data_IF_814030154329
#
_entry.id   IF_814030154329
#
_cell.length_a   1.000
_cell.length_b   1.000
_cell.length_c   1.000
_cell.angle_alpha   90.00
_cell.angle_beta   90.00
_cell.angle_gamma   90.00
#
_symmetry.space_group_name_H-M   'P 1'
#
loop_
_entity.id
_entity.type
_entity.pdbx_description
1 polymer ?
#
# COMPACT_ATOMS: atom_id res chain seq x y z
N UNK A 1 -26.39 76.68 -47.15
CA UNK A 1 -25.05 77.43 -45.64
C UNK A 1 -25.04 75.91 -44.91
N UNK A 2 -23.59 75.74 -45.22
CA UNK A 2 -23.71 74.24 -44.60
C UNK A 2 -23.43 74.45 -42.97
N UNK A 3 -23.96 73.15 -42.45
CA UNK A 3 -23.36 72.93 -41.44
C UNK A 3 -22.70 71.26 -41.31
N UNK A 4 -21.97 71.34 -41.13
CA UNK A 4 -21.26 69.62 -40.86
C UNK A 4 -21.09 69.92 -39.83
N UNK A 5 -21.38 68.21 -39.19
CA UNK A 5 -21.89 67.79 -37.78
C UNK A 5 -20.58 66.66 -38.00
N UNK A 6 -19.70 66.81 -36.76
CA UNK A 6 -18.87 66.04 -36.44
C UNK A 6 -19.25 65.26 -35.73
N UNK A 7 -19.01 63.89 -35.86
CA UNK A 7 -19.04 62.66 -34.90
C UNK A 7 -18.01 62.07 -34.37
N UNK A 8 -17.99 62.55 -32.65
CA UNK A 8 -16.72 61.84 -32.45
C UNK A 8 -17.14 60.57 -32.23
N UNK A 9 -16.44 59.52 -32.40
CA UNK A 9 -16.84 58.00 -32.39
C UNK A 9 -15.84 57.54 -31.09
N UNK A 10 -16.11 57.27 -29.97
CA UNK A 10 -15.24 56.80 -28.94
C UNK A 10 -14.55 55.31 -29.18
N UNK A 11 -14.01 55.30 -29.28
CA UNK A 11 -13.67 53.59 -29.47
C UNK A 11 -13.20 53.17 -27.94
N UNK A 12 -14.76 52.31 -27.37
CA UNK A 12 -14.29 51.17 -26.31
C UNK A 12 -13.18 50.33 -26.38
N UNK A 13 -12.12 50.97 -26.10
CA UNK A 13 -10.86 49.50 -25.91
C UNK A 13 -11.58 48.21 -24.97
N UNK A 14 -12.45 47.30 -25.25
CA UNK A 14 -12.71 46.47 -23.97
C UNK A 14 -11.72 45.59 -23.89
N UNK A 15 -10.44 45.87 -23.02
CA UNK A 15 -9.48 44.65 -22.61
C UNK A 15 -10.44 43.58 -22.04
N UNK A 16 -10.35 42.43 -23.05
CA UNK A 16 -10.68 41.27 -22.75
C UNK A 16 -9.50 40.56 -21.94
N UNK A 17 -9.93 40.62 -20.39
CA UNK A 17 -8.66 39.93 -19.49
C UNK A 17 -9.61 38.51 -19.51
N UNK A 18 -8.70 38.10 -20.76
CA UNK A 18 -8.92 36.18 -21.15
C UNK A 18 -7.51 35.62 -19.73
N UNK A 19 -8.71 35.53 -18.47
CA UNK A 19 -8.23 34.71 -17.49
C UNK A 19 -7.60 33.29 -18.30
N UNK A 20 -5.88 33.33 -18.59
CA UNK A 20 -5.67 32.31 -19.07
C UNK A 20 -5.74 31.16 -17.64
N UNK A 21 -6.39 30.15 -17.20
CA UNK A 21 -6.50 29.52 -16.64
C UNK A 21 -4.81 28.52 -16.25
N UNK A 22 -4.23 29.31 -15.73
CA UNK A 22 -3.20 28.62 -15.78
C UNK A 22 -2.90 27.11 -15.73
N UNK A 23 -2.80 25.94 -16.41
CA UNK A 23 -3.37 24.93 -16.19
C UNK A 23 -2.26 24.59 -14.73
N UNK A 24 -2.97 23.58 -13.94
CA UNK A 24 -2.41 23.34 -12.68
C UNK A 24 -1.29 22.66 -12.76
N UNK A 25 -0.19 22.44 -12.28
CA UNK A 25 0.81 21.74 -12.09
C UNK A 25 0.73 20.23 -11.67
N UNK A 26 0.70 19.27 -12.16
CA UNK A 26 0.19 17.50 -11.56
C UNK A 26 1.40 17.36 -11.08
N UNK A 27 0.84 16.15 -10.36
CA UNK A 27 1.93 15.70 -9.13
C UNK A 27 1.49 14.21 -9.32
N UNK A 28 1.88 12.78 -10.35
CA UNK A 28 1.73 11.68 -10.50
C UNK A 28 2.22 10.87 -9.33
N UNK A 29 1.08 10.25 -9.04
CA UNK A 29 1.35 8.74 -7.77
C UNK A 29 1.36 7.36 -8.75
N UNK A 30 2.38 6.17 -8.62
CA UNK A 30 1.93 5.32 -8.30
C UNK A 30 2.17 4.68 -6.82
N UNK A 31 0.80 4.27 -6.33
CA UNK A 31 0.89 3.67 -4.98
C UNK A 31 -0.68 2.83 -4.85
N UNK A 32 -0.36 2.39 -3.73
CA UNK A 32 -1.36 1.54 -2.83
C UNK A 32 -2.85 2.34 -2.66
N UNK A 33 -3.59 1.29 -2.90
CA UNK A 33 -5.36 1.80 -2.77
C UNK A 33 -5.27 2.55 -1.05
N UNK A 34 -6.00 3.28 -1.37
CA UNK A 34 -6.16 4.37 -0.12
C UNK A 34 -4.67 5.29 0.06
N UNK A 35 -4.05 5.53 -0.57
CA UNK A 35 -2.76 6.69 -0.26
C UNK A 35 -3.51 7.97 -1.32
N UNK A 36 -3.82 7.77 -1.54
CA UNK A 36 -4.61 9.36 -2.78
C UNK A 36 -6.13 9.55 -2.48
N UNK A 37 -6.68 9.08 -0.88
CA UNK A 37 -7.58 9.57 -1.03
C UNK A 37 -8.31 10.94 -1.03
N UNK A 38 -9.39 11.27 -1.29
CA UNK A 38 -9.64 13.11 -1.37
C UNK A 38 -9.90 13.62 -0.32
N UNK A 39 -9.54 13.05 0.95
CA UNK A 39 -9.95 13.53 2.36
C UNK A 39 -9.08 14.01 2.81
N UNK A 40 -7.69 13.69 2.52
CA UNK A 40 -6.92 14.27 2.63
C UNK A 40 -5.89 14.85 1.76
N UNK A 41 -6.09 14.56 0.29
CA UNK A 41 -5.08 14.94 -0.76
C UNK A 41 -5.79 16.31 -1.20
N UNK A 42 -7.25 16.67 -0.77
CA UNK A 42 -7.82 17.78 -1.28
C UNK A 42 -6.91 19.29 -0.42
N UNK A 43 -6.84 19.22 0.70
CA UNK A 43 -5.49 20.03 1.24
C UNK A 43 -4.53 20.00 0.63
N UNK A 44 -3.40 18.95 0.25
CA UNK A 44 -2.68 19.53 -0.29
C UNK A 44 -2.57 20.14 -1.94
N UNK A 45 -3.55 19.63 -2.29
CA UNK A 45 -3.89 20.49 -3.55
C UNK A 45 -4.25 21.68 -3.69
N UNK A 46 -4.99 22.64 -2.60
CA UNK A 46 -5.46 23.82 -2.55
C UNK A 46 -3.64 24.93 -1.88
N UNK A 47 -3.43 23.71 -0.97
CA UNK A 47 -2.22 24.68 0.00
C UNK A 47 -1.35 25.16 -1.18
N UNK A 48 -0.97 24.08 -2.33
CA UNK A 48 0.32 23.80 -3.50
C UNK A 48 -0.34 24.56 -4.69
N UNK A 49 -1.91 24.86 -4.78
CA UNK A 49 -1.95 25.18 -6.53
C UNK A 49 -1.76 23.86 -7.44
N UNK A 50 -1.97 22.81 -6.98
CA UNK A 50 -1.42 21.65 -7.90
C UNK A 50 -2.63 20.79 -8.23
N UNK A 51 -3.01 19.81 -8.67
CA UNK A 51 -3.81 18.69 -8.84
C UNK A 51 -2.64 17.33 -8.35
N UNK A 52 -3.31 16.49 -7.57
CA UNK A 52 -2.59 14.95 -7.67
C UNK A 52 -3.63 14.16 -8.81
N UNK A 53 -2.67 13.35 -8.97
CA UNK A 53 -3.54 11.90 -10.08
C UNK A 53 -2.43 11.24 -9.70
N UNK A 54 -3.52 9.80 -8.96
CA UNK A 54 -3.52 8.42 -8.53
C UNK A 54 -2.97 7.36 -9.53
N UNK A 55 -2.73 6.86 -9.84
CA UNK A 55 -2.90 5.16 -10.37
C UNK A 55 -2.20 4.33 -8.91
N UNK A 56 -3.35 3.58 -9.18
CA UNK A 56 -2.71 2.46 -7.79
C UNK A 56 -2.51 1.06 -8.90
N UNK A 57 -1.43 0.08 -7.94
CA UNK A 57 -1.34 -1.14 -7.98
C UNK A 57 -1.39 -2.09 -7.42
N UNK A 58 -1.78 -3.19 -7.46
CA UNK A 58 -2.08 -4.39 -7.14
C UNK A 58 -0.97 -5.46 -6.29
N UNK A 59 0.09 -5.43 -6.84
CA UNK A 59 1.67 -5.82 -6.37
C UNK A 59 3.06 -4.95 -6.07
N UNK A 60 3.66 -5.46 -5.77
CA UNK A 60 5.73 -4.90 -5.83
C UNK A 60 5.88 -5.30 -7.29
N UNK A 61 5.22 -6.71 -7.76
CA UNK A 61 5.83 -6.90 -9.07
C UNK A 61 5.62 -6.11 -10.28
N UNK A 62 3.93 -5.28 -10.30
CA UNK A 62 3.44 -4.57 -10.71
C UNK A 62 4.18 -3.53 -10.92
N UNK A 63 4.53 -2.95 -9.87
CA UNK A 63 5.25 -1.33 -9.37
C UNK A 63 6.42 -1.74 -9.96
N UNK A 64 7.66 -2.91 -9.95
CA UNK A 64 8.62 -3.22 -10.40
C UNK A 64 8.77 -3.22 -11.97
N UNK A 65 7.57 -3.87 -12.59
CA UNK A 65 7.53 -3.74 -13.87
C UNK A 65 7.43 -2.51 -14.41
N UNK A 66 6.37 -1.62 -14.28
CA UNK A 66 5.99 -0.82 -15.00
C UNK A 66 7.42 0.26 -14.70
N UNK A 67 7.72 0.17 -12.98
CA UNK A 67 9.12 1.27 -13.90
C UNK A 67 10.48 0.72 -14.59
N UNK A 68 10.60 -0.39 -14.35
CA UNK A 68 11.68 -1.13 -15.43
C UNK A 68 10.98 -1.06 -16.98
N UNK A 69 9.67 -0.95 -17.09
CA UNK A 69 9.39 -0.83 -18.83
C UNK A 69 9.17 0.54 -19.43
N UNK A 70 9.71 1.28 -19.19
CA UNK A 70 10.08 2.79 -19.18
C UNK A 70 8.78 3.61 -18.57
N UNK A 71 7.91 3.36 -18.24
CA UNK A 71 6.96 4.38 -17.71
C UNK A 71 6.93 4.94 -15.87
N UNK A 72 8.58 4.63 -15.98
CA UNK A 72 9.10 5.58 -14.79
C UNK A 72 8.87 6.99 -14.48
N UNK A 73 9.02 7.67 -15.87
CA UNK A 73 8.63 9.12 -16.28
C UNK A 73 6.89 9.30 -16.28
N UNK A 74 6.32 8.51 -16.03
CA UNK A 74 4.94 8.92 -15.78
C UNK A 74 4.54 9.47 -14.40
N UNK A 75 5.52 9.39 -13.59
CA UNK A 75 4.94 9.18 -12.31
C UNK A 75 6.28 9.93 -11.27
N UNK A 76 5.90 10.64 -10.67
CA UNK A 76 6.54 11.97 -9.69
C UNK A 76 6.61 10.87 -8.15
N UNK A 77 5.86 9.84 -7.42
CA UNK A 77 5.90 9.57 -5.99
C UNK A 77 5.46 7.73 -6.42
N UNK A 78 6.02 7.27 -5.89
CA UNK A 78 5.78 6.30 -5.89
C UNK A 78 5.65 5.45 -4.48
N UNK A 79 4.70 4.45 -3.75
CA UNK A 79 4.96 3.93 -2.55
C UNK A 79 5.22 2.17 -2.70
N UNK A 80 6.58 1.99 -2.88
CA UNK A 80 7.00 0.79 -2.90
C UNK A 80 6.74 0.11 -1.45
N UNK A 81 6.83 -1.11 -0.94
CA UNK A 81 6.64 -1.81 0.18
C UNK A 81 8.05 -2.49 0.41
N UNK A 82 8.31 -2.22 1.69
CA UNK A 82 9.87 -3.21 2.01
C UNK A 82 10.61 -4.26 1.03
N UNK A 83 9.66 -5.18 0.43
CA UNK A 83 10.14 -6.04 -0.58
C UNK A 83 10.98 -5.72 -1.43
N UNK A 84 10.62 -4.39 -2.50
CA UNK A 84 11.59 -4.10 -3.57
C UNK A 84 11.86 -2.58 -3.33
N UNK A 85 11.71 -1.68 -2.20
CA UNK A 85 11.94 -0.28 -1.74
C UNK A 85 13.61 -0.75 -1.79
N UNK A 86 14.30 -1.05 -1.67
CA UNK A 86 16.08 -1.16 -1.60
C UNK A 86 16.64 -1.86 -2.87
N UNK A 87 16.13 -2.80 -3.99
CA UNK A 87 15.86 -2.78 -5.55
C UNK A 87 15.84 -1.83 -5.91
N UNK A 88 14.69 -0.93 -5.77
CA UNK A 88 14.42 0.30 -6.06
C UNK A 88 15.48 1.16 -6.44
N UNK A 89 15.94 1.47 -5.34
CA UNK A 89 17.26 2.49 -4.69
C UNK A 89 18.22 2.15 -5.61
N UNK A 90 18.66 0.96 -5.43
CA UNK A 90 19.95 0.26 -6.54
C UNK A 90 20.33 0.47 -7.84
N UNK A 91 18.58 0.38 -8.43
CA UNK A 91 18.58 0.22 -9.74
C UNK A 91 18.63 1.87 -10.24
N UNK A 92 18.60 3.00 -9.33
CA UNK A 92 18.61 4.24 -9.71
C UNK A 92 17.07 4.60 -10.27
N UNK A 93 16.02 4.35 -9.61
CA UNK A 93 14.60 4.18 -9.97
C UNK A 93 14.09 5.06 -9.07
N UNK A 94 14.80 5.37 -8.25
CA UNK A 94 14.24 6.77 -6.92
C UNK A 94 15.07 7.88 -6.80
N UNK A 95 15.26 8.86 -6.27
CA UNK A 95 16.21 9.97 -6.62
C UNK A 95 16.23 9.93 -5.28
N UNK A 96 17.31 10.55 -4.60
CA UNK A 96 18.12 10.67 -3.31
C UNK A 96 17.12 11.61 -2.43
N UNK A 97 16.67 11.49 -1.20
CA UNK A 97 16.08 12.35 -0.25
C UNK A 97 17.06 13.84 0.21
N UNK A 98 16.62 15.01 0.12
CA UNK A 98 16.74 15.91 1.06
C UNK A 98 16.44 16.25 2.38
N UNK A 99 16.40 15.10 3.49
CA UNK A 99 15.52 15.46 4.78
C UNK A 99 16.03 16.68 5.36
N UNK A 100 16.74 17.62 4.71
CA UNK A 100 16.56 19.11 5.48
C UNK A 100 15.09 19.84 4.55
N UNK A 101 14.66 18.95 3.51
CA UNK A 101 13.11 19.55 3.46
C UNK A 101 12.01 18.57 4.21
N UNK A 102 12.50 18.03 4.70
CA UNK A 102 11.18 16.76 5.67
C UNK A 102 11.57 16.85 6.98
N UNK A 103 10.87 17.97 7.60
CA UNK A 103 10.91 18.36 9.17
C UNK A 103 10.51 17.17 9.72
N UNK A 104 9.12 16.84 9.35
CA UNK A 104 8.50 15.69 10.34
C UNK A 104 9.23 14.31 10.14
N UNK A 105 10.59 14.16 9.37
CA UNK A 105 10.80 12.95 8.99
C UNK A 105 11.78 12.17 10.94
N UNK A 106 12.05 13.64 10.98
CA UNK A 106 12.63 12.80 12.88
C UNK A 106 11.32 12.88 13.40
N UNK A 107 10.47 12.54 13.35
CA UNK A 107 8.91 12.23 14.29
C UNK A 107 8.57 10.99 13.89
N UNK A 108 9.03 10.66 12.90
CA UNK A 108 9.07 8.62 12.09
C UNK A 108 9.52 8.52 13.56
N UNK A 109 8.92 6.67 13.85
CA UNK A 109 9.45 5.94 14.67
C UNK A 109 11.34 5.41 14.40
N UNK A 110 11.90 5.64 15.41
CA UNK A 110 13.24 5.47 14.71
C UNK A 110 13.35 3.82 14.44
N UNK A 111 12.33 3.06 14.95
CA UNK A 111 12.51 1.20 14.11
C UNK A 111 12.07 1.56 12.68
N UNK A 112 11.34 2.01 12.14
CA UNK A 112 11.08 2.22 10.92
C UNK A 112 12.13 2.90 10.11
N UNK A 113 12.25 4.27 10.50
CA UNK A 113 13.48 5.49 10.03
C UNK A 113 14.80 5.01 9.75
N UNK A 114 15.25 3.94 10.56
CA UNK A 114 16.39 3.63 10.55
C UNK A 114 16.43 2.30 9.85
N UNK A 115 15.85 1.59 9.26
CA UNK A 115 15.74 0.51 7.99
C UNK A 115 16.54 0.61 7.38
N UNK A 116 17.51 -0.01 6.96
CA UNK A 116 17.95 -0.19 5.71
C UNK A 116 17.42 -0.47 4.55
N UNK A 117 16.52 -0.87 4.26
CA UNK A 117 15.58 -1.13 3.22
C UNK A 117 15.78 -0.29 2.10
N UNK A 118 15.81 1.36 2.87
CA UNK A 118 15.04 3.00 1.61
C UNK A 118 17.19 3.39 1.68
N UNK A 119 17.60 2.98 2.35
CA UNK A 119 19.14 3.23 2.07
C UNK A 119 20.34 2.53 1.03
N UNK A 120 20.97 3.10 0.31
CA UNK A 120 21.89 3.05 -1.05
C UNK A 120 23.05 4.43 -1.17
N UNK A 121 24.21 3.51 -1.19
CA UNK A 121 25.14 4.46 -1.49
C UNK A 121 25.68 5.70 0.08
N UNK A 122 25.06 5.43 1.03
CA UNK A 122 24.95 6.47 1.73
C UNK A 122 23.77 7.54 2.28
N UNK A 123 22.87 7.51 1.31
CA UNK A 123 21.96 8.03 0.69
C UNK A 123 20.69 7.81 1.10
N UNK A 124 19.34 8.39 1.82
CA UNK A 124 18.01 7.84 2.09
C UNK A 124 17.43 8.21 0.54
N UNK A 125 16.51 7.15 0.41
CA UNK A 125 15.73 7.06 -0.68
C UNK A 125 14.32 7.27 -0.83
N UNK A 126 13.78 6.53 0.33
CA UNK A 126 12.37 6.56 1.12
C UNK A 126 12.10 6.96 2.77
N UNK A 127 10.88 7.65 2.37
CA UNK A 127 10.63 7.46 3.97
C UNK A 127 9.28 6.44 4.04
N UNK A 128 9.67 6.29 5.39
CA UNK A 128 8.68 5.08 5.76
C UNK A 128 7.02 5.92 6.62
N UNK A 129 5.98 5.41 5.72
CA UNK A 129 5.05 6.13 5.68
C UNK A 129 3.81 5.18 6.37
N UNK A 130 3.63 4.18 6.37
CA UNK A 130 2.28 3.08 6.69
C UNK A 130 2.87 1.60 6.99
N UNK A 131 2.11 1.31 7.92
CA UNK A 131 2.68 -0.52 7.98
C UNK A 131 1.30 -1.32 8.25
N UNK A 132 2.01 -2.69 8.03
CA UNK A 132 0.45 -3.16 8.35
C UNK A 132 0.45 -4.90 8.24
N UNK A 133 -0.06 -5.96 9.05
CA UNK A 133 -0.33 -7.55 8.74
C UNK A 133 -1.27 -7.48 7.15
N UNK A 134 -0.52 -8.78 6.71
CA UNK A 134 -1.45 -9.25 6.20
C UNK A 134 -2.70 -10.41 7.20
N UNK A 135 -3.49 -9.69 7.44
CA UNK A 135 -4.37 -10.74 8.25
C UNK A 135 -5.44 -11.69 7.70
N UNK A 136 -6.20 -12.66 8.86
CA UNK A 136 -6.81 -13.43 8.36
C UNK A 136 -8.56 -12.51 8.31
N UNK A 137 -9.24 -12.58 7.37
CA UNK A 137 -10.27 -11.61 7.66
C UNK A 137 -11.57 -12.88 7.49
N UNK A 138 -12.44 -13.26 7.98
CA UNK A 138 -13.89 -13.91 8.38
C UNK A 138 -14.88 -13.19 8.52
N UNK A 139 -16.29 -13.42 7.50
CA UNK A 139 -17.76 -13.49 7.98
C UNK A 139 -17.91 -13.85 9.73
N UNK A 140 -17.98 -13.23 10.33
CA UNK A 140 -18.75 -14.03 11.61
C UNK A 140 -20.46 -14.63 11.21
N UNK A 141 -21.08 -14.31 9.87
CA UNK A 141 -22.04 -15.08 10.36
C UNK A 141 -21.75 -16.53 9.43
N UNK A 142 -21.19 -16.67 9.08
CA UNK A 142 -20.19 -17.40 7.78
C UNK A 142 -19.62 -18.61 8.19
N UNK A 143 -18.74 -18.11 9.64
CA UNK A 143 -17.66 -18.83 10.42
C UNK A 143 -18.23 -18.83 11.89
N UNK A 144 -18.43 -20.11 12.12
CA UNK A 144 -19.03 -20.39 13.24
C UNK A 144 -17.85 -20.12 14.79
N UNK A 145 -16.59 -20.51 14.40
CA UNK A 145 -15.82 -20.56 14.68
C UNK A 145 -14.53 -20.08 14.42
N UNK A 146 -14.44 -19.05 15.33
CA UNK A 146 -13.08 -17.87 15.16
C UNK A 146 -12.03 -18.55 14.61
N UNK A 147 -11.37 -18.55 13.48
CA UNK A 147 -10.19 -19.21 12.63
C UNK A 147 -8.76 -19.02 14.10
N UNK A 148 -7.76 -19.87 14.21
CA UNK A 148 -6.58 -19.18 14.66
C UNK A 148 -5.74 -19.92 14.11
N UNK A 149 -5.79 -20.07 12.70
CA UNK A 149 -4.62 -20.67 11.94
C UNK A 149 -4.75 -20.11 10.12
N UNK A 150 -3.65 -19.99 9.89
CA UNK A 150 -4.02 -20.37 7.80
C UNK A 150 -4.51 -21.47 7.69
N UNK A 151 -4.28 -22.36 8.10
CA UNK A 151 -4.78 -23.85 8.32
C UNK A 151 -6.23 -23.72 7.75
N UNK A 152 -7.15 -23.16 8.54
CA UNK A 152 -8.16 -22.86 8.14
C UNK A 152 -8.85 -23.07 6.83
N UNK A 153 -7.91 -22.35 5.87
CA UNK A 153 -8.30 -22.10 4.56
C UNK A 153 -8.55 -23.30 3.49
N UNK A 154 -7.67 -24.35 4.27
CA UNK A 154 -7.34 -26.08 3.84
C UNK A 154 -8.58 -26.57 4.50
N UNK A 155 -9.37 -26.20 5.08
CA UNK A 155 -10.87 -27.32 5.66
C UNK A 155 -11.62 -27.17 4.23
N UNK A 156 -12.09 -28.30 4.17
CA UNK A 156 -12.97 -29.24 2.89
C UNK A 156 -14.24 -28.35 2.85
N UNK A 157 -15.08 -27.84 4.24
CA UNK A 157 -16.33 -27.50 4.53
C UNK A 157 -16.01 -26.05 3.51
N UNK A 158 -15.01 -25.54 3.18
CA UNK A 158 -14.96 -24.05 2.76
C UNK A 158 -14.62 -23.76 1.41
N UNK A 159 -15.13 -24.87 0.36
CA UNK A 159 -14.62 -25.21 -1.18
C UNK A 159 -15.76 -24.02 -1.76
N UNK A 160 -14.84 -23.45 -2.38
CA UNK A 160 -15.13 -22.51 -2.76
C UNK A 160 -15.34 -20.91 -2.65
N UNK A 161 -15.30 -20.75 -0.91
CA UNK A 161 -15.70 -19.49 -0.24
C UNK A 161 -14.49 -19.16 0.06
N UNK A 162 -13.14 -19.27 -0.55
CA UNK A 162 -12.07 -18.42 0.32
C UNK A 162 -11.59 -17.38 -0.75
N UNK A 163 -10.92 -16.39 -0.68
CA UNK A 163 -10.27 -15.78 -1.41
C UNK A 163 -8.62 -15.74 -0.94
N UNK A 164 -7.64 -15.71 -1.66
CA UNK A 164 -6.25 -15.07 -1.27
C UNK A 164 -5.65 -13.85 -2.32
N UNK A 165 -4.50 -13.68 -1.73
CA UNK A 165 -3.87 -12.65 -2.37
C UNK A 165 -3.19 -13.20 -3.91
N UNK A 166 -3.16 -12.24 -4.93
CA UNK A 166 -2.60 -12.77 -6.54
C UNK A 166 -1.17 -12.15 -5.96
N UNK A 167 -0.58 -12.44 -5.29
CA UNK A 167 0.71 -11.79 -4.82
C UNK A 167 1.71 -12.81 -4.09
N UNK A 168 3.01 -12.71 -4.35
CA UNK A 168 3.80 -13.49 -2.90
C UNK A 168 4.03 -13.89 -1.88
N UNK A 169 3.09 -12.93 -1.38
CA UNK A 169 2.53 -12.89 0.31
C UNK A 169 1.79 -14.37 0.36
N UNK A 170 0.82 -14.84 -0.43
CA UNK A 170 0.18 -16.06 -0.53
C UNK A 170 1.61 -17.26 -0.43
N UNK A 171 2.25 -17.12 -1.20
CA UNK A 171 3.65 -18.13 -0.92
C UNK A 171 3.79 -18.19 0.17
N UNK A 172 4.07 -17.07 0.91
CA UNK A 172 4.49 -17.20 2.25
C UNK A 172 3.77 -17.53 3.34
N UNK A 173 2.52 -17.08 3.09
CA UNK A 173 1.40 -17.73 3.91
C UNK A 173 1.46 -19.20 3.77
N UNK A 174 1.71 -19.73 2.47
CA UNK A 174 1.77 -21.61 2.50
C UNK A 174 2.79 -21.71 3.16
N UNK A 175 3.93 -21.19 3.17
CA UNK A 175 5.61 -21.50 3.84
C UNK A 175 5.23 -21.21 5.21
N UNK A 176 4.48 -20.52 5.77
CA UNK A 176 4.39 -20.40 7.48
C UNK A 176 3.60 -21.71 7.70
N UNK A 177 2.56 -21.77 6.93
CA UNK A 177 1.42 -23.37 7.22
C UNK A 177 2.53 -24.55 7.24
N UNK A 178 3.97 -24.14 6.15
CA UNK A 178 4.55 -25.73 6.35
C UNK A 178 5.48 -25.82 7.51
N UNK A 179 5.80 -24.58 8.42
CA UNK A 179 6.60 -24.28 9.33
C UNK A 179 7.86 -24.05 8.52
N UNK A 180 8.55 -23.42 8.02
CA UNK A 180 9.38 -22.51 7.08
C UNK A 180 9.83 -21.58 7.58
N UNK A 181 9.03 -21.00 8.46
CA UNK A 181 8.93 -19.66 9.00
C UNK A 181 10.21 -19.62 10.61
N UNK A 182 10.58 -21.12 11.00
CA UNK A 182 11.21 -21.74 11.99
C UNK A 182 12.78 -22.15 11.78
N UNK A 183 13.75 -21.91 12.72
CA UNK A 183 13.78 -20.65 13.62
C UNK A 183 13.90 -19.27 13.44
N UNK A 184 13.86 -19.06 12.15
CA UNK A 184 14.03 -17.68 11.40
C UNK A 184 13.22 -17.35 10.66
N UNK A 185 12.31 -16.31 10.77
CA UNK A 185 11.03 -15.76 9.93
C UNK A 185 12.17 -15.81 8.36
N UNK A 186 13.15 -14.96 8.39
CA UNK A 186 13.76 -14.20 7.47
C UNK A 186 14.15 -15.80 6.35
N UNK A 187 13.84 -16.60 6.47
CA UNK A 187 13.88 -18.11 5.89
C UNK A 187 12.52 -18.08 4.77
N UNK A 188 11.67 -17.19 5.03
CA UNK A 188 10.39 -17.02 4.03
C UNK A 188 10.91 -16.42 2.74
N UNK A 189 12.25 -15.35 2.98
CA UNK A 189 12.11 -14.65 1.60
C UNK A 189 13.75 -15.30 0.65
N UNK A 190 13.89 -16.38 1.18
CA UNK A 190 15.09 -17.39 0.72
C UNK A 190 14.79 -18.92 0.75
N UNK A 191 13.55 -18.81 0.34
CA UNK A 191 13.59 -20.65 0.57
C UNK A 191 14.18 -21.21 -0.91
N UNK A 192 14.71 -22.62 -0.50
CA UNK A 192 15.32 -23.60 -1.75
C UNK A 192 14.24 -24.26 -2.61
N UNK A 193 14.63 -24.91 -3.29
CA UNK A 193 13.82 -24.91 -4.55
C UNK A 193 12.90 -26.47 -3.94
N UNK A 194 13.46 -26.79 -3.22
CA UNK A 194 12.50 -28.25 -2.70
C UNK A 194 11.62 -27.88 -1.66
N UNK A 195 11.85 -26.76 -0.85
CA UNK A 195 10.73 -25.96 -0.03
C UNK A 195 9.49 -25.09 -0.64
N UNK A 196 9.88 -24.58 -1.75
CA UNK A 196 9.38 -23.79 -2.91
C UNK A 196 8.16 -24.60 -3.59
N UNK A 197 8.94 -25.87 -3.71
CA UNK A 197 8.28 -27.14 -4.33
C UNK A 197 6.80 -27.97 -3.40
N UNK A 198 7.41 -28.01 -2.32
CA UNK A 198 6.46 -28.15 -1.16
C UNK A 198 5.50 -27.02 -1.08
N UNK A 199 5.46 -25.76 -1.30
CA UNK A 199 4.71 -24.18 -0.85
C UNK A 199 3.95 -24.42 -2.55
N UNK A 200 4.41 -25.04 -3.65
CA UNK A 200 3.30 -25.12 -4.31
C UNK A 200 2.63 -26.34 -4.40
N UNK A 201 2.96 -27.08 -4.32
CA UNK A 201 2.10 -28.30 -4.17
C UNK A 201 1.22 -28.51 -2.59
N UNK A 202 1.30 -27.58 -1.64
CA UNK A 202 0.36 -27.21 -0.46
C UNK A 202 -0.86 -25.95 -1.28
N UNK A 203 -0.12 -25.29 -2.22
CA UNK A 203 -0.93 -24.05 -2.76
C UNK A 203 -1.86 -24.98 -3.87
N UNK A 204 -1.31 -25.78 -4.05
CA UNK A 204 -2.47 -27.03 -5.09
C UNK A 204 -3.56 -27.12 -4.55
N UNK A 205 -3.16 -27.87 -3.53
CA UNK A 205 -4.20 -28.36 -2.54
C UNK A 205 -5.06 -27.47 -1.75
N UNK A 206 -5.10 -26.51 -1.73
CA UNK A 206 -5.54 -25.15 -1.74
C UNK A 206 -7.22 -24.66 -2.85
N UNK A 207 -6.27 -24.94 -4.01
CA UNK A 207 -7.37 -24.07 -5.06
C UNK A 207 -8.93 -24.45 -5.23
N UNK A 208 -9.01 -26.11 -4.48
CA UNK A 208 -10.48 -26.19 -4.84
C UNK A 208 -11.49 -25.49 -3.74
N UNK A 209 -10.73 -24.66 -2.99
CA UNK A 209 -11.77 -23.99 -1.83
C UNK A 209 -11.21 -22.19 -2.12
N UNK A 210 -10.64 -21.89 -3.19
CA UNK A 210 -10.41 -20.73 -3.65
C UNK A 210 -11.47 -20.39 -4.65
N UNK A 211 -12.70 -19.32 -4.27
CA UNK A 211 -13.33 -18.39 -5.33
C UNK A 211 -12.65 -17.96 -6.38
N UNK A 212 -12.03 -16.90 -5.75
CA UNK A 212 -11.00 -16.24 -6.90
C UNK A 212 -10.00 -15.76 -5.75
N UNK A 213 -8.92 -15.36 -6.51
CA UNK A 213 -7.86 -14.48 -6.34
C UNK A 213 -7.78 -13.26 -6.12
N UNK A 214 -7.46 -12.07 -5.54
CA UNK A 214 -8.10 -10.83 -5.17
C UNK A 214 -6.60 -10.24 -5.56
N UNK A 215 -6.86 -8.98 -6.82
CA UNK A 215 -5.94 -7.73 -6.87
C UNK A 215 -5.82 -6.91 -6.19
N UNK A 216 -7.14 -6.29 -5.96
CA UNK A 216 -7.48 -5.07 -5.44
C UNK A 216 -8.24 -5.16 -4.29
N UNK A 217 -8.02 -4.10 -2.99
CA UNK A 217 -9.04 -3.93 -1.84
C UNK A 217 -10.32 -4.12 -2.07
N UNK A 218 -10.89 -3.11 -3.45
CA UNK A 218 -12.42 -3.21 -3.27
C UNK A 218 -13.08 -4.89 -4.01
N UNK A 219 -11.80 -5.32 -4.80
CA UNK A 219 -12.27 -6.73 -5.23
C UNK A 219 -12.74 -7.74 -4.21
N UNK A 220 -11.73 -7.61 -3.51
CA UNK A 220 -12.01 -8.70 -1.83
C UNK A 220 -13.09 -7.83 -1.19
N UNK A 221 -13.38 -6.74 -0.82
CA UNK A 221 -14.22 -6.05 -0.03
C UNK A 221 -15.85 -6.27 -0.86
N UNK A 222 -15.82 -6.61 -1.86
CA UNK A 222 -16.67 -7.34 -3.29
C UNK A 222 -17.10 -8.53 -2.83
N UNK A 223 -16.76 -9.54 -2.90
CA UNK A 223 -16.41 -10.87 -2.71
C UNK A 223 -17.39 -11.17 -1.31
N UNK A 224 -16.95 -10.30 -0.11
CA UNK A 224 -17.45 -10.71 0.98
C UNK A 224 -18.55 -9.87 1.02
N UNK A 225 -19.12 -8.61 0.77
CA UNK A 225 -20.55 -8.16 0.28
C UNK A 225 -21.35 -8.73 -0.40
N UNK A 226 -20.90 -9.36 -1.17
CA UNK A 226 -21.81 -10.51 -2.05
C UNK A 226 -21.92 -12.02 -1.45
N UNK A 227 -21.66 -12.33 -0.58
CA UNK A 227 -21.22 -13.20 0.62
C UNK A 227 -20.71 -14.52 -0.35
N UNK A 228 -19.85 -14.40 -1.78
CA UNK A 228 -18.73 -15.30 -1.92
C UNK A 228 -18.40 -16.31 -1.46
N UNK A 229 -17.54 -15.41 -0.52
CA UNK A 229 -16.50 -15.99 0.50
C UNK A 229 -16.68 -15.93 1.72
N UNK A 230 -16.30 -16.86 2.59
CA UNK A 230 -16.56 -16.59 4.06
C UNK A 230 -15.36 -16.28 4.52
N UNK A 231 -14.22 -16.32 4.46
CA UNK A 231 -12.79 -16.27 4.61
C UNK A 231 -11.32 -15.76 3.81
N UNK A 232 -10.78 -15.10 4.23
CA UNK A 232 -9.60 -14.65 3.29
C UNK A 232 -7.93 -14.12 4.00
N UNK A 233 -7.44 -14.38 3.34
CA UNK A 233 -5.81 -13.56 3.27
C UNK A 233 -6.33 -12.10 2.67
N UNK A 234 -6.23 -10.74 3.82
CA UNK A 234 -6.70 -9.39 3.58
C UNK A 234 -5.40 -8.14 3.77
N UNK A 235 -6.27 -7.37 3.74
CA UNK A 235 -5.14 -6.10 4.61
C UNK A 235 -6.20 -5.32 5.15
N UNK A 236 -6.02 -4.71 6.54
CA UNK A 236 -6.79 -3.82 7.31
C UNK A 236 -7.59 -3.20 6.61
N UNK A 237 -7.04 -2.36 5.34
CA UNK A 237 -8.01 -1.56 4.31
C UNK A 237 -9.66 -2.04 3.87
N UNK A 238 -9.71 -3.40 3.77
CA UNK A 238 -10.79 -4.36 3.61
C UNK A 238 -11.49 -4.32 4.55
N UNK A 239 -11.04 -4.90 6.02
CA UNK A 239 -11.67 -4.44 7.24
C UNK A 239 -12.50 -3.42 7.68
N UNK A 240 -11.57 -2.53 7.52
CA UNK A 240 -12.20 -1.10 8.02
C UNK A 240 -13.06 -0.88 6.77
N UNK A 241 -13.24 -0.72 5.51
CA UNK A 241 -14.40 -0.22 4.58
C UNK A 241 -15.43 -1.25 4.72
N UNK A 242 -15.56 -2.90 5.42
CA UNK A 242 -16.39 -3.83 5.30
C UNK A 242 -17.22 -3.29 6.47
N UNK A 243 -16.37 -3.31 8.05
CA UNK A 243 -17.26 -2.33 9.40
C UNK A 243 -18.19 -1.54 8.95
N UNK A 244 -17.51 0.12 8.20
CA UNK A 244 -18.08 0.96 7.87
C UNK A 244 -19.12 0.74 7.01
N UNK A 245 -19.75 -0.30 6.46
CA UNK A 245 -20.54 -0.40 5.55
C UNK A 245 -21.79 -1.50 6.58
N UNK A 246 -20.94 -1.83 7.90
CA UNK A 246 -21.84 -2.93 8.59
C UNK A 246 -21.93 -3.87 8.58
N UNK A 247 -20.83 -4.38 7.74
CA UNK A 247 -20.95 -6.11 7.10
C UNK A 247 -19.73 -6.45 8.83
N UNK A 248 -20.25 -7.79 8.93
CA UNK A 248 -19.84 -8.50 10.20
C UNK A 248 -18.15 -9.00 10.07
N UNK A 249 -17.62 -8.39 9.41
CA UNK A 249 -16.19 -8.71 9.47
C UNK A 249 -15.06 -8.92 10.74
N UNK A 250 -14.72 -9.54 10.98
CA UNK A 250 -13.01 -9.65 12.01
C UNK A 250 -11.87 -10.22 11.10
N UNK A 251 -10.82 -9.63 11.94
CA UNK A 251 -9.50 -9.84 11.45
C UNK A 251 -8.79 -10.42 13.09
N UNK A 252 -7.60 -11.45 12.39
CA UNK A 252 -6.66 -11.91 13.50
C UNK A 252 -5.70 -11.91 13.07
N UNK A 253 -4.62 -11.97 13.13
CA UNK A 253 -2.95 -12.80 13.11
C UNK A 253 -2.85 -13.92 13.53
N UNK A 254 -3.45 -15.54 12.95
CA UNK A 254 -3.28 -16.42 12.57
C UNK A 254 -1.99 -17.11 13.96
N UNK A 255 -1.81 -17.83 14.29
CA UNK A 255 -1.32 -18.29 15.94
C UNK A 255 0.11 -18.79 15.08
N UNK A 256 0.25 -19.04 13.27
CA UNK A 256 1.96 -19.15 12.99
C UNK A 256 2.19 -17.80 12.78
N UNK A 257 1.88 -16.71 13.31
CA UNK A 257 2.07 -15.11 12.77
C UNK A 257 1.76 -15.15 11.09
N UNK A 258 1.71 -13.64 10.96
CA UNK A 258 1.74 -13.29 9.52
C UNK A 258 3.30 -12.33 8.67
N UNK A 259 2.76 -12.40 7.73
CA UNK A 259 3.98 -11.86 6.82
C UNK A 259 3.03 -9.96 7.22
N UNK A 260 3.75 -9.16 6.99
CA UNK A 260 3.59 -7.60 6.65
C UNK A 260 4.42 -6.49 6.08
N UNK A 261 4.30 -5.50 5.40
CA UNK A 261 4.78 -4.60 4.87
C UNK A 261 4.80 -3.54 5.89
N UNK A 262 6.02 -2.83 5.45
CA UNK A 262 6.26 -1.16 5.79
C UNK A 262 6.48 -0.96 4.37
N UNK A 263 5.49 0.30 4.12
CA UNK A 263 5.21 0.55 2.76
C UNK A 263 6.09 2.25 3.07
N UNK A 264 6.74 2.55 1.86
CA UNK A 264 7.79 3.97 1.70
C UNK A 264 7.58 4.61 0.94
N UNK A 265 7.39 5.90 1.24
CA UNK A 265 7.13 6.95 -0.30
C UNK A 265 9.00 7.52 -0.53
N UNK A 266 8.70 7.20 -1.66
CA UNK A 266 9.64 7.92 -2.97
C UNK A 266 9.55 8.57 -4.28
N UNK A 267 10.26 9.60 -4.16
CA UNK A 267 10.91 10.52 -5.53
C UNK A 267 11.16 9.54 -6.64
N UNK A 268 10.54 9.47 -8.11
CA UNK A 268 11.17 8.64 -8.76
C UNK A 268 12.52 9.79 -9.07
N UNK A 269 13.44 8.92 -10.22
CA UNK A 269 14.50 9.29 -10.51
C UNK A 269 14.37 10.44 -11.82
N UNK A 270 13.17 10.18 -13.09
CA UNK A 270 12.70 10.68 -13.70
C UNK A 270 11.86 11.84 -13.33
N UNK A 271 11.39 12.04 -12.01
CA UNK A 271 10.17 12.93 -11.82
C UNK A 271 10.77 14.54 -12.27
N UNK A 272 10.28 15.24 -12.94
CA UNK A 272 10.30 16.12 -13.01
C UNK A 272 9.74 17.54 -12.09
N UNK A 273 8.93 17.32 -11.24
CA UNK A 273 8.55 17.83 -10.34
C UNK A 273 8.83 17.46 -8.52
N UNK A 274 10.27 17.37 -8.63
CA UNK A 274 10.97 16.79 -7.18
C UNK A 274 10.50 17.24 -6.07
N UNK A 275 10.33 18.60 -6.37
CA UNK A 275 10.22 20.17 -5.28
C UNK A 275 8.92 19.86 -4.75
N UNK A 276 7.68 19.59 -5.55
CA UNK A 276 6.70 19.51 -5.43
C UNK A 276 6.52 18.15 -4.56
N UNK A 277 6.96 16.90 -5.27
CA UNK A 277 7.21 15.55 -4.68
C UNK A 277 7.71 15.58 -3.11
N UNK A 278 8.57 15.98 -3.01
CA UNK A 278 9.27 16.93 -1.65
C UNK A 278 8.37 17.11 -0.41
N UNK A 279 7.46 18.29 -1.23
CA UNK A 279 6.35 18.51 -0.10
C UNK A 279 5.54 17.71 -0.02
N UNK A 280 5.14 17.15 -1.01
CA UNK A 280 4.21 15.87 -0.67
C UNK A 280 4.60 14.80 0.33
N UNK A 281 5.75 14.40 0.39
CA UNK A 281 6.19 13.47 0.89
C UNK A 281 6.01 14.00 2.21
N UNK A 282 6.53 15.15 3.09
CA UNK A 282 6.59 15.53 3.99
C UNK A 282 5.29 15.77 4.53
N UNK A 283 3.92 16.59 3.60
CA UNK A 283 2.95 16.41 4.21
C UNK A 283 2.31 15.03 4.67
N UNK A 284 2.66 14.04 3.75
CA UNK A 284 2.35 12.74 4.36
C UNK A 284 2.58 11.88 5.59
N UNK A 285 3.68 12.22 5.55
CA UNK A 285 4.45 11.57 7.10
C UNK A 285 4.06 13.03 8.43
N UNK A 286 3.71 14.04 8.40
CA UNK A 286 2.73 14.79 9.27
C UNK A 286 2.49 13.47 10.30
N UNK A 287 1.55 14.36 11.02
CA UNK A 287 1.03 13.11 12.27
C UNK A 287 -0.29 13.52 11.88
N UNK A 288 -0.81 14.52 11.84
CA UNK A 288 -2.58 14.63 11.44
C UNK A 288 -2.58 14.17 9.93
N UNK A 289 -1.67 14.23 8.76
CA UNK A 289 -2.32 13.61 7.90
C UNK A 289 -2.04 12.01 7.84
N UNK A 290 -1.13 11.48 8.34
CA UNK A 290 -1.04 9.99 9.04
C UNK A 290 -2.25 9.46 9.69
N UNK A 291 -3.07 10.11 10.31
CA UNK A 291 -4.40 9.83 11.18
C UNK A 291 -5.17 10.08 10.22
N UNK A 292 -5.36 10.77 9.05
CA UNK A 292 -6.45 11.20 7.99
C UNK A 292 -6.37 9.50 7.23
N UNK A 293 -5.22 9.41 6.72
CA UNK A 293 -4.76 8.18 6.00
C UNK A 293 -5.03 6.42 6.95
N UNK A 294 -4.93 6.83 8.22
CA UNK A 294 -5.17 5.46 8.68
C UNK A 294 -6.59 5.39 8.91
N UNK A 295 -7.29 6.73 9.47
CA UNK A 295 -9.24 6.56 9.05
C UNK A 295 -9.47 6.00 7.80
N UNK A 296 -8.89 6.25 6.84
CA UNK A 296 -9.48 5.53 5.61
C UNK A 296 -8.71 4.26 5.46
N UNK A 297 -7.80 3.84 5.63
CA UNK A 297 -7.02 2.56 5.55
C UNK A 297 -7.14 1.45 6.51
N UNK A 298 -6.99 1.71 7.96
CA UNK A 298 -7.01 1.33 9.29
C UNK A 298 -5.32 0.23 9.11
N UNK A 299 -4.67 1.05 8.38
CA UNK A 299 -2.95 0.91 8.43
C UNK A 299 -2.13 1.37 9.69
N UNK A 300 -1.24 1.05 9.74
CA UNK A 300 -0.80 1.64 11.28
C UNK A 300 -0.05 2.82 10.78
N UNK A 301 0.12 3.80 11.15
CA UNK A 301 1.37 5.02 11.02
C UNK A 301 2.91 4.94 11.65
N UNK A 302 3.53 5.35 10.46
CA UNK A 302 5.06 5.68 10.93
C UNK A 302 5.09 6.65 11.54
N UNK A 303 4.73 7.72 11.84
CA UNK A 303 4.54 8.67 12.87
C UNK A 303 4.00 8.05 14.21
N UNK A 304 4.69 8.08 15.17
CA UNK A 304 3.85 7.47 16.16
C UNK A 304 2.70 9.04 17.48
N UNK A 305 3.26 10.23 16.53
CA UNK A 305 2.32 11.06 16.97
C UNK A 305 1.15 11.09 16.99
N UNK A 306 0.92 10.14 15.63
CA UNK A 306 -0.77 10.45 15.00
C UNK A 306 -1.45 9.63 16.42
N UNK A 307 -0.91 8.56 17.03
CA UNK A 307 -1.45 8.06 18.19
C UNK A 307 -2.12 8.91 18.94
N UNK A 308 -1.82 10.16 18.86
CA UNK A 308 -1.83 11.30 20.16
C UNK A 308 -3.43 12.06 20.13
N UNK A 309 -3.88 11.80 18.81
CA UNK A 309 -4.88 12.56 18.06
C UNK A 309 -5.93 10.90 17.44
N UNK A 310 -5.58 9.47 18.00
CA UNK A 310 -6.76 8.68 18.00
C UNK A 310 -7.49 8.81 19.47
N UNK A 311 -8.78 7.72 19.70
CA UNK A 311 -9.40 7.65 20.48
C UNK A 311 -9.18 6.62 20.90
N UNK A 312 -9.51 5.96 22.28
CA UNK A 312 -8.63 4.66 22.93
C UNK A 312 -9.32 3.89 22.23
N UNK A 313 -10.14 3.63 21.47
CA UNK A 313 -11.55 2.67 20.67
C UNK A 313 -10.39 2.59 19.65
N UNK A 314 -9.77 3.49 19.06
CA UNK A 314 -9.07 3.37 17.61
C UNK A 314 -7.48 3.23 17.96
N UNK A 315 -6.86 2.82 19.02
CA UNK A 315 -5.39 2.23 19.19
C UNK A 315 -6.11 0.91 19.55
N UNK A 316 -6.84 0.91 20.29
CA UNK A 316 -7.34 -0.56 20.38
C UNK A 316 -7.63 -1.71 19.35
N UNK A 317 -8.08 -1.11 18.22
CA UNK A 317 -8.40 -1.20 16.61
C UNK A 317 -6.94 -1.96 16.15
N UNK A 318 -5.96 -0.97 16.23
CA UNK A 318 -4.78 -0.59 15.43
C UNK A 318 -3.62 -1.66 16.26
N UNK A 319 -3.97 -1.83 17.31
CA UNK A 319 -2.74 -2.29 18.67
C UNK A 319 -2.08 -1.33 18.87
N UNK A 320 -2.65 -0.34 18.95
CA UNK A 320 -1.38 0.89 19.01
C UNK A 320 -1.61 0.98 20.72
N UNK A 321 -1.83 0.24 21.72
CA UNK A 321 -1.57 0.39 23.07
C UNK A 321 -0.40 -0.40 23.21
N UNK A 322 0.34 -1.46 22.50
CA UNK A 322 1.58 -2.42 22.59
C UNK A 322 1.78 -2.47 21.22
N UNK A 323 2.50 -1.02 20.49
CA UNK A 323 2.64 -1.60 18.71
C UNK A 323 3.95 -2.42 18.59
N UNK A 324 4.59 -2.43 19.86
CA UNK A 324 6.04 -3.16 19.81
C UNK A 324 5.81 -4.87 19.82
N UNK A 325 4.20 -5.46 20.46
CA UNK A 325 3.98 -6.64 20.47
C UNK A 325 3.40 -6.69 19.82
N UNK A 326 2.62 -6.28 19.29
CA UNK A 326 1.91 -6.72 17.57
C UNK A 326 2.71 -6.34 16.42
N UNK A 327 4.08 -6.12 16.26
CA UNK A 327 4.46 -5.69 15.53
C UNK A 327 5.88 -7.29 15.41
N UNK A 328 5.62 -7.70 16.87
CA UNK A 328 6.76 -9.07 16.72
C UNK A 328 5.66 -10.03 15.94
N UNK A 329 4.63 -10.13 16.20
CA UNK A 329 3.88 -11.16 15.16
C UNK A 329 3.66 -10.82 13.83
N UNK A 330 3.99 -9.96 12.91
CA UNK A 330 4.60 -9.14 11.96
C UNK A 330 6.11 -9.38 11.46
N UNK A 331 5.81 -10.71 10.64
CA UNK A 331 6.91 -10.79 9.95
C UNK A 331 7.27 -9.89 8.72
N UNK A 332 7.93 -8.77 8.79
CA UNK A 332 8.32 -7.29 8.07
C UNK A 332 8.49 -7.97 6.56
N UNK A 333 8.43 -8.02 5.29
CA UNK A 333 8.90 -7.89 4.00
C UNK A 333 9.77 -7.82 3.92
N UNK A 334 11.11 -8.16 3.34
CA UNK A 334 12.51 -8.07 3.14
C UNK A 334 12.80 -8.17 1.66
N UNK A 335 14.11 -8.01 1.15
CA UNK A 335 14.37 -8.21 -0.33
C UNK A 335 14.48 -9.45 -0.49
N UNK A 336 13.87 -10.07 -1.78
CA UNK A 336 13.71 -11.42 -2.06
C UNK A 336 14.54 -11.80 -3.05
N UNK A 337 16.29 -12.20 -2.74
CA UNK A 337 16.84 -12.55 -3.40
C UNK A 337 16.56 -13.35 -5.05
N UNK A 338 15.81 -14.27 -4.85
CA UNK A 338 15.43 -15.56 -5.62
C UNK A 338 14.10 -14.67 -6.00
N UNK A 339 13.44 -13.72 -6.14
CA UNK A 339 12.17 -13.42 -6.49
C UNK A 339 12.07 -14.26 -7.96
N UNK A 340 12.57 -13.92 -8.47
CA UNK A 340 12.06 -14.59 -10.38
C UNK A 340 11.47 -16.13 -10.06
N UNK A 341 11.99 -16.80 -9.15
CA UNK A 341 12.02 -18.32 -8.48
C UNK A 341 10.53 -18.17 -8.01
N UNK A 342 10.33 -17.58 -6.89
CA UNK A 342 9.30 -17.55 -6.27
C UNK A 342 8.17 -17.10 -7.38
N UNK A 343 8.21 -16.24 -8.29
CA UNK A 343 7.05 -15.76 -9.60
C UNK A 343 7.21 -17.21 -10.03
N UNK A 344 7.89 -17.80 -10.85
CA UNK A 344 7.78 -18.93 -11.42
C UNK A 344 6.82 -19.94 -10.43
N UNK A 345 7.32 -20.39 -9.74
CA UNK A 345 6.08 -20.92 -8.57
C UNK A 345 4.88 -20.51 -8.25
N UNK A 346 4.80 -19.28 -8.19
CA UNK A 346 3.41 -18.82 -8.11
C UNK A 346 2.56 -18.74 -9.38
N UNK A 347 3.39 -18.48 -10.41
CA UNK A 347 3.04 -18.52 -11.98
C UNK A 347 2.03 -20.48 -12.39
N UNK A 348 2.84 -21.41 -12.20
CA UNK A 348 2.72 -22.56 -11.99
C UNK A 348 1.57 -22.93 -10.96
N UNK A 349 1.23 -22.72 -9.61
CA UNK A 349 0.23 -22.41 -9.07
C UNK A 349 -1.24 -22.19 -9.77
N UNK A 350 -0.61 -20.70 -10.39
CA UNK A 350 -2.54 -20.02 -10.81
C UNK A 350 -2.39 -21.22 -11.60
N UNK A 351 -1.82 -21.41 -13.02
CA UNK A 351 -1.88 -22.34 -14.22
C UNK A 351 -2.04 -23.79 -13.54
N UNK A 352 -1.98 -24.06 -12.77
CA UNK A 352 -2.05 -26.09 -12.16
C UNK A 352 -3.88 -25.70 -12.27
N UNK A 353 -4.49 -27.11 -12.43
CA UNK A 353 -5.44 -27.06 -13.00
C UNK A 353 -6.36 -27.71 -11.68
#
# INVERSE_FOLDING_TARGET
>A
MNRRAIVLGMLALAMASGACKQKKTTLSLLVWEGYADPSFVRAFEETHHCKVSAAYMGSSDELMAKLRGGSASNYDVISPSSDVAASIARAGLAAPLDLSKLPSYNQLSPKLRNSPLVKAKGQVYGVPFMWGPNPLLYDTTAIDQEPNSWAALWEPHLKNRISVWDDLSTVYMAAQVLGYDKPDPAQLYNLSDAQLEAVKKKLIELKPNIRKMWSTGGELTNLFQNHEVAIAMGWPLMTNQLRKLGFPIKELIPKENTTGWIDHLMITAASQQKELAAQFLEYMIEAQTQKMVTDVTGYSPANPQSTTLMTESEKNNLHMDDPDAYMQRIYFWQDVPRRAKYNEIWNEVKAAQ
#
